data_IF_912170176682
#
_entry.id   IF_912170176682
#
_cell.length_a   1.000
_cell.length_b   1.000
_cell.length_c   1.000
_cell.angle_alpha   90.00
_cell.angle_beta   90.00
_cell.angle_gamma   90.00
#
_symmetry.space_group_name_H-M   'P 1'
#
loop_
_entity.id
_entity.type
_entity.pdbx_description
1 polymer ?
#
# COMPACT_ATOMS: atom_id res chain seq x y z
N UNK A 1 42.32 47.52 14.08
CA UNK A 1 41.77 46.24 14.82
C UNK A 1 41.66 45.38 13.58
N UNK A 2 42.53 44.23 13.57
CA UNK A 2 41.76 43.35 12.34
C UNK A 2 41.57 42.30 12.83
N UNK A 3 40.53 41.44 13.24
CA UNK A 3 39.19 40.93 12.94
C UNK A 3 39.99 39.23 12.98
N UNK A 4 40.86 38.51 13.70
CA UNK A 4 41.38 37.18 13.03
C UNK A 4 40.52 36.02 13.78
N UNK A 5 39.79 35.91 12.30
CA UNK A 5 38.49 35.03 12.76
C UNK A 5 39.39 33.70 12.02
N UNK A 6 39.66 32.67 13.68
CA UNK A 6 40.22 31.58 13.45
C UNK A 6 39.66 30.38 12.54
N UNK A 7 40.63 29.90 11.48
CA UNK A 7 39.92 28.65 11.31
C UNK A 7 39.21 28.26 11.75
N UNK A 8 39.45 27.43 12.70
CA UNK A 8 38.45 26.64 13.43
C UNK A 8 36.72 27.12 13.38
N UNK A 9 36.70 28.24 13.69
CA UNK A 9 35.81 29.01 13.61
C UNK A 9 34.83 28.97 11.90
N UNK A 10 35.58 29.28 11.21
CA UNK A 10 35.51 29.24 9.62
C UNK A 10 34.29 27.93 9.49
N UNK A 11 35.40 26.78 9.95
CA UNK A 11 34.94 25.31 9.46
C UNK A 11 33.48 24.81 10.21
N UNK A 12 33.33 25.47 11.59
CA UNK A 12 32.26 25.21 12.57
C UNK A 12 31.13 25.89 11.39
N UNK A 13 31.27 27.37 10.99
CA UNK A 13 30.34 28.08 10.41
C UNK A 13 29.39 26.97 8.82
N UNK A 14 30.55 26.44 8.25
CA UNK A 14 30.42 25.95 6.96
C UNK A 14 30.06 24.29 7.52
N UNK A 15 30.33 23.70 8.28
CA UNK A 15 29.67 22.76 9.16
C UNK A 15 28.12 22.73 9.42
N UNK A 16 27.87 24.26 10.42
CA UNK A 16 26.23 24.24 10.40
C UNK A 16 25.39 25.09 9.59
N UNK A 17 26.15 25.35 8.07
CA UNK A 17 25.21 26.14 6.90
C UNK A 17 24.96 24.78 6.19
N UNK A 18 26.23 23.48 6.09
CA UNK A 18 25.72 22.78 6.01
C UNK A 18 24.57 21.43 6.29
N UNK A 19 24.52 21.52 7.75
CA UNK A 19 23.12 20.86 8.33
C UNK A 19 22.23 21.74 8.37
N UNK A 20 22.27 22.63 8.17
CA UNK A 20 20.87 23.55 8.06
C UNK A 20 20.27 23.55 6.66
N UNK A 21 21.11 23.44 5.48
CA UNK A 21 20.81 23.39 4.39
C UNK A 21 20.24 21.89 3.84
N UNK A 22 21.03 20.62 4.48
CA UNK A 22 20.37 19.50 4.36
C UNK A 22 19.21 19.13 5.54
N UNK A 23 19.07 19.51 6.52
CA UNK A 23 17.64 19.86 7.04
C UNK A 23 16.59 20.17 5.89
N UNK A 24 16.62 21.59 5.59
CA UNK A 24 15.61 22.30 4.67
C UNK A 24 15.64 21.66 3.73
N UNK A 25 16.52 20.97 2.67
CA UNK A 25 16.34 19.67 1.90
C UNK A 25 15.42 18.72 1.98
N UNK A 26 15.42 17.73 3.10
CA UNK A 26 15.28 16.86 3.34
C UNK A 26 13.40 17.57 4.02
N UNK A 27 13.15 18.44 4.51
CA UNK A 27 11.91 19.18 4.83
C UNK A 27 10.77 19.07 3.50
N UNK A 28 11.36 19.77 2.48
CA UNK A 28 11.07 20.47 1.48
C UNK A 28 10.80 18.68 0.75
N UNK A 29 11.85 17.67 0.69
CA UNK A 29 11.44 17.14 -0.07
C UNK A 29 10.57 15.72 0.66
N UNK A 30 10.14 16.14 1.54
CA UNK A 30 9.03 15.16 2.60
C UNK A 30 8.02 16.15 1.67
N UNK A 31 8.08 17.53 1.93
CA UNK A 31 6.59 18.40 1.58
C UNK A 31 6.32 17.92 0.22
N UNK A 32 7.08 17.68 -1.09
CA UNK A 32 7.48 17.31 -2.38
C UNK A 32 6.36 16.13 -2.36
N UNK A 33 7.16 15.27 -1.37
CA UNK A 33 6.72 13.91 -2.10
C UNK A 33 5.87 13.27 -1.93
N UNK A 34 4.98 13.94 0.13
CA UNK A 34 3.33 14.10 -0.09
C UNK A 34 2.16 14.47 -1.12
N UNK A 35 2.75 15.81 -1.66
CA UNK A 35 1.83 16.61 -2.85
C UNK A 35 1.77 15.60 -4.04
N UNK A 36 3.37 15.02 -4.27
CA UNK A 36 3.00 14.12 -5.84
C UNK A 36 2.28 13.05 -5.40
N UNK A 37 2.25 12.32 -3.65
CA UNK A 37 1.40 10.94 -3.45
C UNK A 37 0.45 11.32 -4.13
N UNK A 38 -0.16 12.53 -3.38
CA UNK A 38 -1.80 13.24 -3.20
C UNK A 38 -2.20 13.16 -5.23
N UNK A 39 -1.37 14.24 -5.75
CA UNK A 39 -1.57 13.89 -7.18
C UNK A 39 -1.55 12.93 -7.81
N UNK A 40 -0.83 11.47 -7.80
CA UNK A 40 -0.94 10.04 -8.03
C UNK A 40 -2.29 9.56 -7.46
N UNK A 41 -2.96 10.08 -6.52
CA UNK A 41 -4.17 9.05 -6.16
C UNK A 41 -5.20 10.01 -7.09
N UNK A 42 -5.10 11.55 -7.36
CA UNK A 42 -5.77 11.77 -8.13
C UNK A 42 -6.18 11.50 -9.42
N UNK A 43 -5.07 11.18 -10.12
CA UNK A 43 -5.02 10.87 -11.65
C UNK A 43 -5.57 9.10 -11.41
N UNK A 44 -5.38 8.13 -10.38
CA UNK A 44 -5.89 6.89 -10.20
C UNK A 44 -7.50 7.35 -10.16
N UNK A 45 -7.93 8.11 -9.07
CA UNK A 45 -9.37 8.44 -8.77
C UNK A 45 -9.92 8.71 -10.36
N UNK A 46 -9.23 9.63 -11.63
CA UNK A 46 -9.49 9.81 -12.62
C UNK A 46 -9.49 8.54 -13.49
N UNK A 47 -9.09 7.44 -13.14
CA UNK A 47 -8.82 6.20 -14.20
C UNK A 47 -8.17 7.28 -14.99
N UNK A 48 -6.86 8.07 -14.95
CA UNK A 48 -5.80 8.17 -15.70
C UNK A 48 -4.74 7.65 -15.19
N UNK A 49 -4.62 6.36 -15.29
CA UNK A 49 -3.41 5.67 -14.85
C UNK A 49 -2.14 5.28 -15.55
N UNK A 50 -1.96 6.25 -16.89
CA UNK A 50 -0.99 6.34 -17.48
C UNK A 50 -0.05 7.89 -17.10
N UNK A 51 -0.35 8.75 -16.81
CA UNK A 51 -0.04 9.71 -15.83
C UNK A 51 0.41 9.05 -14.28
N UNK A 52 -0.77 8.24 -14.40
CA UNK A 52 -0.09 8.39 -12.10
C UNK A 52 1.05 7.63 -12.48
N UNK A 53 1.26 6.22 -12.95
CA UNK A 53 2.42 5.68 -13.51
C UNK A 53 3.53 6.34 -13.88
N UNK A 54 3.82 7.22 -14.65
CA UNK A 54 4.87 8.15 -15.35
C UNK A 54 5.51 9.15 -14.06
N UNK A 55 4.01 9.59 -12.71
CA UNK A 55 4.76 10.25 -12.08
C UNK A 55 4.82 9.25 -10.85
N UNK A 56 4.62 8.33 -10.71
CA UNK A 56 5.42 7.12 -10.20
C UNK A 56 6.90 6.91 -10.03
N UNK A 57 6.67 6.76 -11.89
CA UNK A 57 8.09 6.55 -12.44
C UNK A 57 9.44 7.38 -11.69
N UNK A 58 8.56 8.67 -11.67
CA UNK A 58 9.60 9.97 -11.70
C UNK A 58 9.97 10.04 -9.93
N UNK A 59 9.11 10.12 -9.16
CA UNK A 59 9.10 9.74 -7.99
C UNK A 59 10.48 8.32 -7.53
N UNK A 60 9.75 6.91 -7.81
CA UNK A 60 10.86 6.37 -7.32
C UNK A 60 12.29 6.10 -7.83
N UNK A 61 12.74 7.25 -9.01
CA UNK A 61 14.38 7.70 -9.42
C UNK A 61 14.70 8.63 -8.82
N UNK A 62 13.98 9.81 -8.17
CA UNK A 62 14.09 10.80 -7.59
C UNK A 62 14.19 10.23 -6.17
N UNK A 63 13.63 9.78 -5.44
CA UNK A 63 13.38 9.60 -3.90
C UNK A 63 14.41 8.35 -3.36
N UNK A 64 13.40 7.71 -3.22
CA UNK A 64 14.05 6.31 -2.88
C UNK A 64 13.47 4.74 -4.32
N UNK A 65 14.00 3.86 -5.27
CA UNK A 65 14.20 2.90 -5.62
C UNK A 65 13.05 2.20 -4.81
N UNK A 66 13.30 1.76 -3.50
CA UNK A 66 12.71 0.95 -2.76
C UNK A 66 11.77 1.22 -1.62
N UNK A 67 10.83 2.70 -2.47
CA UNK A 67 9.25 3.61 -1.30
C UNK A 67 8.29 2.15 -1.37
N UNK A 68 8.72 1.41 -0.50
CA UNK A 68 6.93 0.82 -0.49
C UNK A 68 5.49 1.07 -0.83
N UNK A 69 5.14 2.22 -0.53
CA UNK A 69 4.50 3.31 -0.84
C UNK A 69 4.19 3.65 -2.45
N UNK A 70 5.33 4.12 -2.95
CA UNK A 70 5.82 3.85 -4.65
C UNK A 70 5.43 2.74 -5.40
N UNK A 71 6.11 2.15 -4.59
CA UNK A 71 6.24 0.72 -5.44
C UNK A 71 4.71 -0.13 -5.61
N UNK A 72 3.70 0.13 -4.13
CA UNK A 72 2.31 -0.35 -4.17
C UNK A 72 1.79 0.85 -5.31
N UNK A 73 1.72 1.62 -5.49
CA UNK A 73 1.46 2.79 -6.52
C UNK A 73 1.58 2.22 -7.95
N UNK A 74 3.07 2.05 -7.98
CA UNK A 74 2.97 1.69 -9.36
C UNK A 74 2.17 -0.25 -9.82
N UNK A 75 2.44 -1.06 -8.44
CA UNK A 75 1.24 -2.18 -8.62
C UNK A 75 -0.11 -1.61 -9.56
N UNK A 76 -0.45 -1.21 -8.31
CA UNK A 76 -2.02 -0.23 -8.69
C UNK A 76 -2.09 0.14 -10.09
N UNK A 77 -0.94 1.09 -10.46
CA UNK A 77 -1.20 1.42 -12.31
C UNK A 77 -0.95 0.38 -13.12
N UNK A 78 -0.27 -0.42 -13.14
CA UNK A 78 -0.30 -1.38 -14.01
C UNK A 78 -0.93 -2.11 -13.67
N UNK A 79 -1.99 -2.60 -12.73
CA UNK A 79 -3.37 -3.62 -12.80
C UNK A 79 -4.38 -2.47 -13.57
N UNK A 80 -4.54 -1.59 -12.93
CA UNK A 80 -5.51 -0.26 -13.69
C UNK A 80 -5.08 -0.46 -15.10
N UNK A 81 -3.87 -0.70 -16.01
CA UNK A 81 -3.27 -0.71 -17.12
C UNK A 81 -3.41 -1.86 -17.65
N UNK A 82 -4.07 -2.80 -16.99
CA UNK A 82 -3.90 -4.52 -17.35
C UNK A 82 -2.53 -5.00 -17.49
N UNK A 83 -1.62 -4.33 -17.42
CA UNK A 83 -0.27 -5.43 -17.36
C UNK A 83 0.36 -5.87 -16.19
N UNK A 84 -0.14 -7.11 -16.11
CA UNK A 84 -0.32 -8.01 -15.32
C UNK A 84 0.82 -8.42 -14.89
N UNK A 85 1.27 -8.93 -15.96
CA UNK A 85 2.71 -9.52 -15.99
C UNK A 85 3.96 -8.04 -14.99
N UNK A 86 3.70 -7.16 -15.56
CA UNK A 86 4.47 -5.97 -14.68
C UNK A 86 4.18 -5.55 -13.04
N UNK A 87 3.27 -5.95 -13.13
CA UNK A 87 1.99 -6.16 -11.73
C UNK A 87 2.73 -6.59 -10.99
N UNK A 88 2.83 -8.27 -10.94
CA UNK A 88 3.32 -9.36 -10.44
C UNK A 88 4.94 -9.04 -10.41
N UNK A 89 6.10 -8.27 -11.20
CA UNK A 89 7.26 -8.44 -11.04
C UNK A 89 7.07 -7.29 -9.67
N UNK A 90 6.28 -6.24 -9.89
CA UNK A 90 5.96 -4.74 -8.91
C UNK A 90 5.53 -5.54 -7.65
N UNK A 91 5.16 -6.57 -7.61
CA UNK A 91 4.04 -7.08 -5.93
C UNK A 91 5.77 -7.99 -5.76
N UNK A 92 6.59 -8.65 -6.54
CA UNK A 92 7.95 -9.54 -5.89
C UNK A 92 8.73 -8.45 -5.09
N UNK A 93 9.05 -7.31 -5.83
CA UNK A 93 10.09 -6.17 -5.39
C UNK A 93 9.71 -5.93 -4.50
N UNK A 94 8.22 -5.51 -4.07
CA UNK A 94 7.60 -4.84 -2.83
C UNK A 94 7.70 -5.91 -1.73
N UNK A 95 7.86 -7.23 -1.99
CA UNK A 95 7.85 -8.64 -0.94
C UNK A 95 9.20 -8.17 -0.33
N UNK A 96 10.30 -8.24 -1.61
CA UNK A 96 11.79 -8.74 -1.38
C UNK A 96 12.04 -6.95 -0.39
N UNK A 97 11.58 -6.11 -0.48
CA UNK A 97 11.73 -4.43 0.19
C UNK A 97 11.78 -5.24 1.61
N UNK A 98 9.88 -5.45 1.43
CA UNK A 98 9.46 -5.75 2.81
C UNK A 98 10.30 -6.94 3.71
N UNK A 99 10.60 -7.72 3.26
CA UNK A 99 11.42 -9.06 4.10
C UNK A 99 12.78 -8.49 4.21
N UNK A 100 13.13 -7.41 3.70
CA UNK A 100 14.57 -7.11 3.69
C UNK A 100 14.56 -5.94 5.04
N UNK A 101 13.76 -4.90 4.82
CA UNK A 101 13.75 -3.36 5.87
C UNK A 101 12.45 -4.06 7.03
N UNK A 102 11.82 -4.51 6.73
CA UNK A 102 10.59 -4.05 7.92
C UNK A 102 10.17 -5.46 8.72
N UNK A 103 10.72 -6.54 8.27
CA UNK A 103 9.80 -7.94 8.76
C UNK A 103 10.69 -8.45 9.93
N UNK A 104 11.82 -7.95 10.23
CA UNK A 104 12.56 -8.03 11.46
C UNK A 104 11.84 -7.20 12.66
N UNK A 105 11.85 -5.62 12.79
CA UNK A 105 11.06 -5.00 13.65
C UNK A 105 9.55 -5.43 13.61
N UNK A 106 9.13 -5.57 12.50
CA UNK A 106 7.12 -6.25 12.70
C UNK A 106 7.48 -7.16 13.25
N UNK A 107 7.99 -8.46 13.42
CA UNK A 107 7.77 -9.52 14.23
C UNK A 107 8.43 -9.36 15.52
N UNK A 108 9.22 -8.18 16.40
CA UNK A 108 9.72 -8.09 17.12
C UNK A 108 8.89 -7.11 18.21
N UNK A 109 8.00 -5.92 16.97
CA UNK A 109 7.35 -4.92 18.21
C UNK A 109 6.39 -5.10 17.49
N UNK A 110 6.15 -6.02 16.78
CA UNK A 110 4.25 -6.15 16.57
C UNK A 110 3.57 -4.45 15.97
N UNK A 111 4.77 -3.78 15.03
CA UNK A 111 4.25 -2.93 14.48
C UNK A 111 3.24 -2.65 13.63
N UNK A 112 2.29 -1.80 13.97
CA UNK A 112 0.89 -1.72 13.10
C UNK A 112 1.47 -1.02 11.57
N UNK A 113 1.76 -2.23 10.58
CA UNK A 113 1.91 -0.92 9.04
C UNK A 113 0.43 -1.24 8.96
N UNK A 114 0.46 0.24 8.56
CA UNK A 114 -0.74 0.90 7.66
C UNK A 114 -1.09 0.15 6.29
N UNK A 115 -2.40 -0.01 6.39
CA UNK A 115 -2.89 -0.33 5.11
C UNK A 115 -3.21 0.02 4.36
N UNK A 116 -2.97 1.45 3.90
CA UNK A 116 -2.34 2.12 2.70
C UNK A 116 -0.79 1.50 2.07
N UNK A 117 0.05 1.42 2.67
CA UNK A 117 0.70 0.82 2.26
C UNK A 117 0.96 -0.97 1.31
N UNK A 118 -0.66 -1.64 1.86
CA UNK A 118 -0.75 -2.81 1.61
C UNK A 118 -1.51 -2.58 0.31
N UNK A 119 -2.00 -1.94 -0.29
CA UNK A 119 -2.99 -1.36 -1.23
C UNK A 119 -2.59 -2.14 -2.41
N UNK A 120 -2.59 -2.94 -2.97
CA UNK A 120 -2.33 -3.77 -4.15
C UNK A 120 -2.98 -3.19 -5.85
N UNK A 121 -4.30 -2.85 -5.72
CA UNK A 121 -5.23 -2.59 -6.50
C UNK A 121 -6.63 -1.90 -6.06
N UNK A 122 -6.73 -1.05 -6.84
CA UNK A 122 -8.01 -0.11 -7.23
C UNK A 122 -8.71 -0.29 -7.67
N UNK A 123 -9.59 -0.07 -7.65
CA UNK A 123 -11.03 -0.03 -8.77
C UNK A 123 -12.20 1.21 -8.60
N UNK A 124 -12.30 1.79 -9.97
CA UNK A 124 -13.29 3.12 -9.44
C UNK A 124 -14.15 3.44 -10.54
N UNK A 125 -15.09 3.16 -9.70
CA UNK A 125 -16.56 3.28 -10.63
C UNK A 125 -16.80 4.98 -10.29
N UNK A 126 -18.14 5.15 -11.21
CA UNK A 126 -18.31 6.58 -10.69
C UNK A 126 -19.28 6.48 -9.17
N UNK A 127 -19.45 6.03 -8.67
CA UNK A 127 -19.90 6.04 -6.89
C UNK A 127 -18.96 5.33 -6.27
N UNK A 128 -18.30 3.97 -6.71
CA UNK A 128 -17.69 3.42 -5.90
C UNK A 128 -16.06 3.43 -5.94
N UNK A 129 -15.32 3.72 -4.95
CA UNK A 129 -13.77 3.19 -5.02
C UNK A 129 -13.72 1.98 -4.23
N UNK A 130 -13.20 1.13 -5.04
CA UNK A 130 -12.50 -0.62 -4.29
C UNK A 130 -11.42 -0.60 -4.14
N UNK A 131 -10.74 -0.68 -2.82
CA UNK A 131 -9.02 -0.80 -2.58
C UNK A 131 -9.29 -2.45 -2.21
N UNK A 132 -8.12 -2.90 -2.80
CA UNK A 132 -7.75 -3.98 -2.58
C UNK A 132 -6.45 -4.24 -1.70
N UNK A 133 -6.39 -5.06 -0.84
CA UNK A 133 -4.81 -5.48 0.18
C UNK A 133 -4.51 -6.44 0.10
N UNK A 134 -3.56 -6.66 -0.17
CA UNK A 134 -3.01 -7.89 0.39
C UNK A 134 -1.88 -7.94 1.81
N UNK A 135 -2.29 -8.84 2.52
CA UNK A 135 -1.62 -8.53 3.84
C UNK A 135 -0.47 -8.65 3.88
N UNK A 136 0.63 -9.04 3.24
CA UNK A 136 1.72 -9.03 3.63
C UNK A 136 2.58 -8.74 4.97
N UNK A 137 2.29 -9.48 6.10
CA UNK A 137 2.98 -10.09 6.62
C UNK A 137 2.34 -11.62 7.46
N UNK A 138 3.00 -12.11 6.91
CA UNK A 138 3.10 -14.01 6.99
C UNK A 138 2.80 -14.36 8.86
N UNK A 139 2.47 -15.53 8.52
CA UNK A 139 2.56 -16.46 10.23
C UNK A 139 1.82 -16.60 11.33
N UNK A 140 1.55 -17.62 12.12
CA UNK A 140 0.81 -17.35 13.40
C UNK A 140 1.47 -16.68 14.41
N UNK A 141 1.65 -16.13 14.97
CA UNK A 141 1.58 -16.15 16.75
C UNK A 141 1.24 -17.64 17.20
N UNK A 142 0.08 -18.17 16.72
CA UNK A 142 -0.29 -19.05 16.73
C UNK A 142 -1.22 -20.29 15.37
N UNK A 143 -0.69 -20.82 14.84
CA UNK A 143 -0.98 -21.80 14.03
C UNK A 143 -2.33 -22.28 14.82
N UNK A 144 -2.71 -22.17 15.90
CA UNK A 144 -4.15 -22.22 16.87
C UNK A 144 -4.75 -21.53 17.10
N UNK A 145 -4.45 -20.12 16.29
CA UNK A 145 -5.30 -18.83 16.85
C UNK A 145 -6.42 -18.48 15.09
N UNK A 146 -7.28 -18.82 16.04
CA UNK A 146 -8.45 -18.88 14.84
C UNK A 146 -8.55 -17.17 14.26
N UNK A 147 -8.98 -16.99 13.13
CA UNK A 147 -9.29 -15.53 12.64
C UNK A 147 -8.05 -15.21 11.38
N UNK A 148 -7.43 -15.79 11.01
CA UNK A 148 -6.36 -15.30 9.37
C UNK A 148 -7.04 -15.13 8.34
N UNK A 149 -6.62 -14.02 7.79
CA UNK A 149 -7.38 -13.42 6.66
C UNK A 149 -5.58 -12.83 5.97
N UNK A 150 -5.90 -13.63 4.44
CA UNK A 150 -5.37 -13.56 3.15
C UNK A 150 -5.14 -11.99 2.59
N UNK A 151 -6.61 -11.96 2.11
CA UNK A 151 -6.66 -10.48 1.87
C UNK A 151 -7.63 -9.73 1.93
N UNK A 152 -7.83 -8.52 1.81
CA UNK A 152 -9.03 -7.57 2.31
C UNK A 152 -9.12 -6.45 1.38
N UNK A 153 -10.53 -6.45 0.75
CA UNK A 153 -11.15 -5.51 -0.12
C UNK A 153 -12.00 -4.45 0.78
N UNK A 154 -12.06 -2.77 0.54
CA UNK A 154 -12.87 -2.13 1.38
C UNK A 154 -13.74 -1.35 0.07
N UNK A 155 -14.61 -1.02 -0.13
CA UNK A 155 -15.47 -0.03 -1.19
C UNK A 155 -16.12 0.53 -0.44
N UNK A 156 -15.65 1.79 -0.50
CA UNK A 156 -15.42 3.26 -0.06
C UNK A 156 -16.56 3.57 -1.44
N UNK A 157 -17.58 4.99 -0.38
CA UNK A 157 -18.18 6.09 -1.57
C UNK A 157 -17.48 6.71 -1.98
N UNK A 158 -17.30 7.05 -3.41
CA UNK A 158 -16.06 8.14 -4.19
C UNK A 158 -16.28 9.55 -3.25
N UNK A 159 -17.87 9.65 -2.88
CA UNK A 159 -17.48 11.38 -2.48
C UNK A 159 -17.56 11.78 -1.28
N UNK A 160 -18.38 10.70 -0.38
CA UNK A 160 -18.04 10.59 0.71
C UNK A 160 -16.53 10.35 1.62
N UNK A 161 -15.69 9.46 0.88
CA UNK A 161 -15.17 9.01 1.25
C UNK A 161 -15.07 7.64 2.35
N UNK A 162 -16.11 7.78 3.02
CA UNK A 162 -16.33 6.43 4.05
C UNK A 162 -16.72 5.16 3.23
N UNK A 163 -16.12 4.21 3.92
CA UNK A 163 -16.17 2.98 3.88
C UNK A 163 -17.78 2.37 4.15
N UNK A 164 -17.81 2.14 3.08
CA UNK A 164 -19.69 1.40 2.74
C UNK A 164 -19.27 -0.34 3.19
N UNK A 165 -18.39 -0.79 2.47
CA UNK A 165 -18.57 -2.56 2.49
C UNK A 165 -16.91 -3.12 2.78
N UNK A 166 -16.71 -4.02 3.97
CA UNK A 166 -15.74 -4.61 4.31
C UNK A 166 -15.64 -6.45 3.28
N UNK A 167 -14.77 -6.67 3.05
CA UNK A 167 -14.40 -8.02 2.67
C UNK A 167 -13.30 -8.74 2.66
N UNK A 168 -12.98 -9.94 3.53
CA UNK A 168 -12.14 -10.84 3.88
C UNK A 168 -11.82 -12.10 2.94
N UNK A 169 -10.82 -12.18 2.69
CA UNK A 169 -10.35 -14.11 2.44
C UNK A 169 -9.97 -14.37 3.12
N UNK A 170 -10.68 -15.44 4.00
CA UNK A 170 -10.12 -16.68 5.15
C UNK A 170 -9.69 -17.94 4.73
N UNK A 171 -9.28 -18.32 5.81
CA UNK A 171 -8.52 -20.13 5.29
C UNK A 171 -8.54 -19.82 6.92
N UNK A 172 -9.08 -21.40 7.27
CA UNK A 172 -9.41 -21.32 8.43
C UNK A 172 -9.45 -22.73 9.06
N UNK A 173 -9.68 -23.36 10.72
CA UNK A 173 -10.64 -24.57 10.62
C UNK A 173 -12.27 -24.16 10.85
N UNK A 174 -12.28 -23.36 10.61
CA UNK A 174 -14.04 -22.43 11.17
C UNK A 174 -14.57 -22.72 9.60
N UNK A 175 -13.78 -22.74 8.40
CA UNK A 175 -14.04 -22.43 6.90
C UNK A 175 -13.57 -23.82 6.27
N UNK A 176 -13.36 -25.12 7.07
CA UNK A 176 -13.01 -26.46 6.60
C UNK A 176 -11.75 -26.46 6.03
N UNK A 177 -10.67 -25.55 6.48
CA UNK A 177 -9.34 -25.43 5.63
C UNK A 177 -9.77 -24.99 4.00
N UNK A 178 -10.73 -24.48 3.74
CA UNK A 178 -11.35 -23.99 2.35
C UNK A 178 -10.61 -22.41 2.35
N UNK A 179 -10.49 -21.42 1.49
CA UNK A 179 -10.42 -20.64 1.21
C UNK A 179 -11.76 -19.68 0.63
N UNK A 180 -12.36 -18.81 1.94
CA UNK A 180 -13.55 -18.69 1.87
C UNK A 180 -13.49 -16.92 1.82
N UNK A 181 -14.04 -16.25 0.89
CA UNK A 181 -14.29 -14.84 0.31
C UNK A 181 -15.99 -14.37 1.63
N UNK A 182 -15.54 -13.41 2.25
CA UNK A 182 -16.60 -13.03 3.48
C UNK A 182 -16.70 -11.51 3.07
N UNK A 183 -18.20 -11.19 3.18
CA UNK A 183 -18.56 -9.23 3.41
C UNK A 183 -18.71 -9.39 4.97
N UNK A 184 -18.21 -8.35 5.26
CA UNK A 184 -18.36 -8.09 7.27
C UNK A 184 -18.94 -6.88 7.08
N UNK A 185 -20.32 -6.80 7.85
CA UNK A 185 -20.92 -6.08 8.02
C UNK A 185 -20.80 -5.02 9.48
N UNK A 186 -20.87 -3.83 9.61
CA UNK A 186 -20.60 -2.68 10.30
C UNK A 186 -20.44 -3.64 12.12
N UNK A 187 -22.00 -4.49 12.07
CA UNK A 187 -22.02 -5.16 13.42
C UNK A 187 -21.31 -6.53 13.34
N UNK A 188 -20.15 -6.85 12.76
CA UNK A 188 -19.45 -7.91 12.68
C UNK A 188 -19.87 -9.24 11.87
N UNK A 189 -20.85 -9.25 11.02
CA UNK A 189 -21.46 -10.34 10.51
C UNK A 189 -20.88 -11.08 9.32
N UNK A 190 -20.45 -12.64 9.44
CA UNK A 190 -19.78 -12.43 8.38
C UNK A 190 -20.99 -12.85 7.06
N UNK A 191 -21.20 -12.71 5.91
CA UNK A 191 -21.99 -13.21 4.96
C UNK A 191 -20.99 -14.24 3.72
N UNK A 192 -21.05 -15.21 3.53
CA UNK A 192 -19.82 -15.50 2.30
C UNK A 192 -20.23 -15.42 0.91
N UNK A 193 -19.41 -14.70 0.45
CA UNK A 193 -19.84 -13.95 -1.25
C UNK A 193 -18.81 -14.77 -2.21
N UNK A 194 -18.05 -15.99 -2.02
CA UNK A 194 -17.38 -16.53 -2.33
C UNK A 194 -16.67 -17.64 -2.32
N UNK A 195 -16.79 -19.30 -2.32
CA UNK A 195 -15.97 -20.48 -1.58
C UNK A 195 -15.26 -20.49 -2.88
N UNK A 196 -13.66 -20.76 -2.82
CA UNK A 196 -12.86 -21.22 -3.80
C UNK A 196 -12.05 -22.26 -3.15
N UNK A 197 -12.71 -23.36 -2.36
CA UNK A 197 -12.08 -24.53 -2.18
C UNK A 197 -10.69 -24.29 -1.54
N UNK A 198 -9.63 -25.43 -1.89
CA UNK A 198 -8.57 -25.85 -1.31
C UNK A 198 -7.48 -25.10 -1.71
N UNK A 199 -7.40 -24.02 -2.91
CA UNK A 199 -6.72 -23.31 -3.38
C UNK A 199 -7.06 -21.87 -3.41
N UNK A 200 -5.62 -21.11 -3.09
CA UNK A 200 -5.93 -19.40 -3.18
C UNK A 200 -6.11 -19.17 -4.13
N UNK A 201 -7.05 -18.16 -4.30
CA UNK A 201 -7.41 -17.28 -5.70
C UNK A 201 -6.50 -16.30 -5.65
N UNK A 202 -6.38 -16.13 -7.34
CA UNK A 202 -5.89 -14.70 -7.88
C UNK A 202 -6.35 -13.15 -7.39
N UNK A 203 -5.68 -12.44 -6.43
CA UNK A 203 -6.46 -11.46 -6.02
C UNK A 203 -7.36 -10.47 -6.83
N UNK A 204 -7.20 -10.25 -8.45
CA UNK A 204 -7.20 -10.30 -9.49
C UNK A 204 -9.34 -10.62 -9.93
N UNK A 205 -8.89 -12.45 -9.41
CA UNK A 205 -10.37 -13.22 -9.61
C UNK A 205 -11.03 -12.56 -8.06
N UNK A 206 -10.65 -12.49 -6.85
CA UNK A 206 -11.35 -12.02 -5.73
C UNK A 206 -12.06 -10.60 -5.96
N UNK A 207 -11.20 -9.81 -6.65
CA UNK A 207 -11.77 -8.55 -7.02
C UNK A 207 -12.92 -8.78 -7.63
N UNK A 208 -12.78 -9.10 -8.69
CA UNK A 208 -14.19 -9.16 -10.02
C UNK A 208 -15.06 -9.66 -9.32
N UNK A 209 -14.77 -10.89 -8.17
CA UNK A 209 -16.10 -11.50 -7.68
C UNK A 209 -16.28 -10.39 -6.46
N UNK A 210 -15.78 -9.49 -5.70
CA UNK A 210 -16.43 -8.29 -5.27
C UNK A 210 -17.03 -7.54 -5.86
N UNK A 211 -16.85 -7.05 -7.02
CA UNK A 211 -17.35 -5.94 -7.34
C UNK A 211 -18.84 -6.40 -8.16
N UNK A 212 -18.89 -7.58 -8.27
CA UNK A 212 -19.91 -8.60 -9.30
C UNK A 212 -21.15 -8.93 -7.71
N UNK A 213 -20.33 -8.98 -6.49
CA UNK A 213 -21.36 -8.98 -5.40
C UNK A 213 -21.97 -7.57 -4.83
N UNK A 214 -21.14 -6.27 -5.26
CA UNK A 214 -21.69 -5.01 -4.84
C UNK A 214 -22.58 -4.97 -5.93
N UNK A 215 -22.69 -5.39 -7.47
CA UNK A 215 -23.49 -5.21 -8.45
C UNK A 215 -22.50 -3.68 -8.96
N UNK A 216 -21.65 -4.04 -9.23
CA UNK A 216 -20.76 -3.07 -9.80
C UNK A 216 -20.49 -3.79 -11.53
#
# INVERSE_FOLDING_TARGET
MKAFISKRYLILLTVFLTFSFLNLNLKAQEKSSAANIEKIWENIYSQDFISAKKLVQKELQSSNSESLQLLSLMEICLNGLERYKQADESRKKILSVWEKNHKKAYLEENYPLNLATWTRMAVVTPNVLVLGAEYYLPYPVNSKKEGFYYHKFTAYNRYSKHAVKFFKLENSPKTEKEYRLFEISEEGEAKLVKNYGNAMPDFRDEMKDVLKYINL
#
